data_IF_135068140949
#
_entry.id   IF_135068140949
#
_cell.length_a   1.000
_cell.length_b   1.000
_cell.length_c   1.000
_cell.angle_alpha   90.00
_cell.angle_beta   90.00
_cell.angle_gamma   90.00
#
_symmetry.space_group_name_H-M   'P 1'
#
loop_
_entity.id
_entity.type
_entity.pdbx_description
1 polymer ?
#
# COMPACT_ATOMS: atom_id res chain seq x y z
N UNK A 1 2.63 -17.96 -22.13
CA UNK A 1 2.72 -17.59 -20.88
C UNK A 1 2.12 -15.75 -21.11
N UNK A 2 0.72 -15.62 -21.57
CA UNK A 2 0.68 -13.85 -21.43
C UNK A 2 1.14 -13.48 -20.07
N UNK A 3 2.07 -12.85 -20.14
CA UNK A 3 2.11 -11.61 -18.91
C UNK A 3 1.13 -10.44 -18.93
N UNK A 4 0.05 -10.42 -18.13
CA UNK A 4 -0.42 -9.44 -18.03
C UNK A 4 0.27 -8.34 -17.22
N UNK A 5 1.02 -7.11 -18.42
CA UNK A 5 1.49 -6.18 -18.04
C UNK A 5 0.20 -5.30 -17.98
N UNK A 6 -0.37 -5.22 -16.15
CA UNK A 6 -1.33 -4.34 -15.47
C UNK A 6 -0.69 -2.86 -16.22
N UNK A 7 -1.54 -2.21 -16.76
CA UNK A 7 -1.85 -0.96 -17.64
C UNK A 7 -0.87 -0.17 -16.14
N UNK A 8 -0.37 1.11 -16.69
CA UNK A 8 0.11 2.11 -15.19
C UNK A 8 -1.17 2.80 -15.37
N UNK A 9 -2.53 2.15 -14.26
CA UNK A 9 -3.35 2.79 -13.29
C UNK A 9 -2.51 2.86 -12.74
N UNK A 10 -2.94 4.12 -11.69
CA UNK A 10 -1.83 4.06 -10.08
C UNK A 10 -3.07 3.19 -9.39
N UNK A 11 -2.20 3.13 -8.61
CA UNK A 11 -2.46 1.65 -7.66
C UNK A 11 -3.84 1.99 -6.62
N UNK A 12 -4.35 1.37 -6.69
CA UNK A 12 -5.81 1.41 -5.91
C UNK A 12 -5.09 1.59 -4.24
N UNK A 13 -5.90 2.43 -3.34
CA UNK A 13 -5.90 2.26 -1.86
C UNK A 13 -5.47 1.09 -1.18
N UNK A 14 -6.82 0.14 -1.62
CA UNK A 14 -6.50 -1.57 -1.19
C UNK A 14 -4.84 -1.74 -1.48
N UNK A 15 -4.84 -1.68 -2.99
CA UNK A 15 -3.23 -2.45 -2.96
C UNK A 15 -1.59 -1.64 -2.27
N UNK A 16 -2.16 -0.35 -2.24
CA UNK A 16 -1.26 0.42 -1.30
C UNK A 16 -1.16 -0.48 0.15
N UNK A 17 -2.53 -0.22 0.78
CA UNK A 17 -2.88 -0.61 2.32
C UNK A 17 -2.60 -2.01 2.15
N UNK A 18 -2.62 -3.10 1.32
CA UNK A 18 -2.08 -4.12 1.48
C UNK A 18 -0.17 -4.63 1.40
N UNK A 19 -0.10 -3.31 0.51
CA UNK A 19 1.58 -3.46 0.36
C UNK A 19 2.36 -2.59 1.45
N UNK A 20 1.27 -1.91 2.40
CA UNK A 20 2.08 -1.15 3.78
C UNK A 20 1.84 -2.60 5.03
N UNK A 21 1.31 -3.87 4.66
CA UNK A 21 1.34 -4.71 5.42
C UNK A 21 2.64 -5.62 5.37
N UNK A 22 3.33 -5.64 4.44
CA UNK A 22 4.72 -6.06 4.27
C UNK A 22 5.66 -5.32 4.92
N UNK A 23 5.40 -3.88 5.86
CA UNK A 23 6.26 -3.08 6.38
C UNK A 23 5.80 -3.14 7.65
N UNK A 24 7.25 -3.95 8.22
CA UNK A 24 7.09 -4.20 10.01
C UNK A 24 7.95 -3.46 10.45
N UNK A 25 7.40 -3.25 11.99
CA UNK A 25 8.13 -2.10 12.82
C UNK A 25 9.30 -2.68 13.36
N UNK A 26 10.40 -2.00 13.26
CA UNK A 26 11.47 -2.52 13.92
C UNK A 26 11.64 -2.88 15.37
N UNK A 27 10.94 -2.45 15.97
CA UNK A 27 11.18 -2.22 17.44
C UNK A 27 9.69 -3.43 18.28
N UNK A 28 9.22 -3.58 17.10
CA UNK A 28 7.64 -4.41 17.88
C UNK A 28 7.68 -5.43 17.15
N UNK A 29 8.19 -5.94 16.09
CA UNK A 29 8.36 -7.40 15.41
C UNK A 29 6.67 -7.06 14.41
N UNK A 30 5.79 -6.40 14.41
CA UNK A 30 3.92 -6.05 13.66
C UNK A 30 4.39 -4.76 13.02
N UNK A 31 3.34 -5.14 11.86
CA UNK A 31 2.68 -4.21 10.94
C UNK A 31 2.39 -3.08 11.30
N UNK A 32 2.85 -1.96 10.51
CA UNK A 32 2.69 -0.71 10.75
C UNK A 32 0.86 -0.23 10.91
N UNK A 33 0.50 -1.14 9.95
CA UNK A 33 -1.33 -0.78 10.15
C UNK A 33 -1.95 -1.58 11.12
N UNK A 34 -1.42 -2.96 11.51
CA UNK A 34 -2.12 -3.55 12.30
C UNK A 34 -2.18 -2.52 13.59
N UNK A 35 -1.05 -2.00 13.39
CA UNK A 35 -0.36 -0.93 14.66
C UNK A 35 -1.26 0.07 15.00
N UNK A 36 -1.81 0.61 13.72
CA UNK A 36 -2.86 1.50 13.67
C UNK A 36 -1.83 3.22 13.74
N UNK A 37 -0.42 2.66 13.35
CA UNK A 37 0.05 4.00 12.46
C UNK A 37 -0.32 4.98 11.60
N UNK A 38 -1.39 3.86 10.39
CA UNK A 38 -1.77 4.64 9.03
C UNK A 38 -3.05 4.62 9.70
N UNK A 39 -3.62 5.80 9.86
CA UNK A 39 -4.82 6.51 9.62
C UNK A 39 -6.03 5.76 8.34
N UNK A 40 -5.03 6.20 6.78
CA UNK A 40 -5.81 5.96 6.02
C UNK A 40 -5.11 5.85 4.78
N UNK A 41 -5.51 6.03 3.40
CA UNK A 41 -5.06 5.62 2.27
C UNK A 41 -5.43 6.36 1.04
N UNK A 42 -5.34 7.53 0.68
CA UNK A 42 -5.91 8.23 -0.63
C UNK A 42 -4.68 7.99 -1.53
N UNK A 43 -5.19 7.71 -3.13
CA UNK A 43 -4.18 7.82 -4.53
C UNK A 43 -5.21 8.79 -4.78
N UNK A 44 -3.96 9.92 -5.15
CA UNK A 44 -4.67 10.83 -6.13
C UNK A 44 -4.64 10.11 -7.86
N UNK A 45 -4.85 11.41 -8.53
CA UNK A 45 -4.90 10.55 -10.36
C UNK A 45 -3.66 10.78 -10.83
N UNK A 46 -2.90 11.40 -10.44
CA UNK A 46 -1.10 11.68 -10.36
C UNK A 46 -0.79 10.56 -9.93
N UNK A 47 -1.18 9.55 -9.06
CA UNK A 47 -0.55 8.22 -8.70
C UNK A 47 0.27 8.63 -7.08
N UNK A 48 -0.09 10.05 -6.85
CA UNK A 48 0.55 10.21 -5.56
C UNK A 48 -0.38 9.86 -4.00
N UNK A 49 0.19 8.77 -3.49
CA UNK A 49 -0.66 8.85 -2.30
C UNK A 49 -0.14 9.31 -0.74
N UNK A 50 -0.79 9.57 -0.15
CA UNK A 50 -1.24 10.12 1.20
C UNK A 50 -2.03 9.93 2.19
#
# INVERSE_FOLDING_TARGET
MTEVIDSPSNASAEEVTEALLDVVDPELGVNVVDLGLVYGVVVEEDGTAV
#
